data_IF_545883192270
#
_entry.id   IF_545883192270
#
_cell.length_a   1.000
_cell.length_b   1.000
_cell.length_c   1.000
_cell.angle_alpha   90.00
_cell.angle_beta   90.00
_cell.angle_gamma   90.00
#
_symmetry.space_group_name_H-M   'P 1'
#
loop_
_entity.id
_entity.type
_entity.pdbx_description
1 polymer ?
#
# COMPACT_ATOMS: atom_id res chain seq x y z
N UNK A 1 -24.50 22.65 9.13
CA UNK A 1 -23.30 21.97 8.29
C UNK A 1 -23.78 22.25 6.78
N UNK A 2 -23.12 23.19 6.16
CA UNK A 2 -23.03 23.36 4.53
C UNK A 2 -22.61 21.97 3.80
N UNK A 3 -23.18 21.65 3.22
CA UNK A 3 -23.55 20.40 2.14
C UNK A 3 -22.24 20.86 1.39
N UNK A 4 -21.28 20.06 0.67
CA UNK A 4 -20.70 20.47 -0.08
C UNK A 4 -20.98 20.81 -1.19
N UNK A 5 -20.68 21.72 -2.34
CA UNK A 5 -21.44 21.68 -3.58
C UNK A 5 -21.30 20.73 -4.62
N UNK A 6 -20.13 20.06 -4.45
CA UNK A 6 -19.43 19.35 -5.01
C UNK A 6 -19.95 17.41 -4.92
N UNK A 7 -21.12 17.24 -5.58
CA UNK A 7 -21.92 16.37 -5.96
C UNK A 7 -20.96 15.38 -6.55
N UNK A 8 -20.04 14.68 -6.18
CA UNK A 8 -19.03 13.82 -7.18
C UNK A 8 -20.00 12.25 -7.01
N UNK A 9 -19.96 12.05 -8.26
CA UNK A 9 -21.23 11.03 -8.15
C UNK A 9 -19.78 9.24 -8.58
N UNK A 10 -18.63 9.73 -9.15
CA UNK A 10 -17.88 8.78 -9.37
C UNK A 10 -16.49 9.25 -8.69
N UNK A 11 -15.57 8.49 -8.64
CA UNK A 11 -13.52 8.45 -8.33
C UNK A 11 -13.44 9.29 -9.32
N UNK A 12 -12.72 10.66 -9.66
CA UNK A 12 -11.75 11.19 -10.29
C UNK A 12 -10.55 9.62 -10.68
N UNK A 13 -10.16 10.20 -12.12
CA UNK A 13 -9.72 9.46 -12.68
C UNK A 13 -8.03 10.41 -12.78
N UNK A 14 -6.70 9.79 -12.38
CA UNK A 14 -6.00 10.39 -12.58
C UNK A 14 -4.61 10.01 -13.63
N UNK A 15 -5.09 10.29 -14.71
CA UNK A 15 -3.86 10.09 -15.89
C UNK A 15 -2.47 10.30 -15.67
N UNK A 16 -1.60 9.24 -15.78
CA UNK A 16 -0.05 9.47 -15.75
C UNK A 16 0.52 9.41 -16.81
N UNK A 17 -0.43 9.09 -17.82
CA UNK A 17 0.31 8.89 -19.08
C UNK A 17 1.13 10.08 -20.17
N UNK A 18 0.50 11.20 -20.16
CA UNK A 18 1.21 11.94 -20.67
C UNK A 18 2.49 12.75 -19.60
N UNK A 19 2.28 13.13 -18.50
CA UNK A 19 3.78 12.74 -17.41
C UNK A 19 4.82 12.15 -17.59
N UNK A 20 4.32 10.61 -17.62
CA UNK A 20 4.89 10.00 -17.45
C UNK A 20 5.83 9.72 -18.84
N UNK A 21 5.27 10.23 -20.21
CA UNK A 21 5.90 9.99 -21.52
C UNK A 21 6.55 11.48 -21.72
N UNK A 22 6.35 12.43 -20.60
CA UNK A 22 7.71 13.33 -20.57
C UNK A 22 6.98 14.76 -21.18
N UNK A 23 5.46 14.79 -21.62
CA UNK A 23 5.26 15.91 -22.35
C UNK A 23 4.93 17.00 -21.67
N UNK A 24 5.15 18.20 -22.31
CA UNK A 24 5.71 19.65 -22.33
C UNK A 24 4.09 19.81 -21.70
N UNK A 25 4.30 20.82 -19.95
CA UNK A 25 3.26 21.04 -19.29
C UNK A 25 2.43 20.34 -18.35
N UNK A 26 2.43 18.57 -18.84
CA UNK A 26 1.60 17.65 -18.30
C UNK A 26 2.04 17.60 -16.96
N UNK A 27 3.55 17.52 -16.36
CA UNK A 27 3.43 17.41 -14.85
C UNK A 27 2.79 18.94 -14.55
N UNK A 28 2.92 19.94 -14.58
CA UNK A 28 1.85 21.19 -14.10
C UNK A 28 0.52 20.81 -13.85
N UNK A 29 0.36 19.95 -15.30
CA UNK A 29 -1.35 19.85 -15.40
C UNK A 29 -1.86 18.97 -14.81
N UNK A 30 -1.71 17.77 -14.47
CA UNK A 30 -1.38 17.08 -13.71
C UNK A 30 -1.13 17.01 -11.84
N UNK A 31 -0.52 17.57 -11.92
CA UNK A 31 -0.24 18.21 -10.40
C UNK A 31 -1.45 19.01 -9.73
N UNK A 32 -2.01 20.30 -10.77
CA UNK A 32 -3.06 20.98 -10.34
C UNK A 32 -4.14 20.19 -10.21
N UNK A 33 -4.78 19.19 -11.52
CA UNK A 33 -5.77 17.93 -10.97
C UNK A 33 -5.56 17.28 -9.84
N UNK A 34 -4.74 16.96 -9.57
CA UNK A 34 -3.94 15.84 -8.35
C UNK A 34 -4.60 16.86 -6.97
N UNK A 35 -4.28 18.16 -6.60
CA UNK A 35 -4.42 19.27 -5.75
C UNK A 35 -5.90 18.97 -5.74
N UNK A 36 -6.61 19.29 -7.04
CA UNK A 36 -8.38 19.87 -6.65
C UNK A 36 -8.83 18.59 -6.69
N UNK A 37 -8.64 16.94 -6.54
CA UNK A 37 -8.78 15.72 -6.42
C UNK A 37 -8.50 15.74 -4.83
N UNK A 38 -7.75 15.97 -4.30
CA UNK A 38 -7.28 15.50 -3.18
C UNK A 38 -7.39 17.02 -2.18
N UNK A 39 -8.41 18.04 -2.45
CA UNK A 39 -8.91 19.26 -1.35
C UNK A 39 -10.26 19.16 -1.64
N UNK A 40 -11.01 18.25 -2.36
CA UNK A 40 -12.27 17.81 -2.57
C UNK A 40 -12.60 16.85 -2.74
N UNK A 41 -11.87 15.56 -2.68
CA UNK A 41 -12.65 14.42 -2.85
C UNK A 41 -11.55 13.72 -1.60
N UNK A 42 -10.67 13.51 -1.50
CA UNK A 42 -9.17 13.09 -0.98
C UNK A 42 -9.07 11.44 -1.50
N UNK A 43 -9.43 10.96 -2.67
CA UNK A 43 -9.40 9.70 -3.40
C UNK A 43 -9.42 9.84 -4.76
N UNK A 44 -8.61 8.81 -5.69
CA UNK A 44 -8.33 9.01 -7.66
C UNK A 44 -8.42 7.58 -7.74
N UNK A 45 -8.51 6.98 -8.93
CA UNK A 45 -7.93 6.15 -9.33
C UNK A 45 -6.84 6.61 -10.19
N UNK A 46 -5.33 6.34 -10.09
CA UNK A 46 -4.40 6.42 -11.22
C UNK A 46 -4.37 5.40 -11.97
N UNK A 47 -4.47 5.77 -13.39
CA UNK A 47 -4.67 5.52 -14.52
C UNK A 47 -3.13 5.60 -15.11
N UNK A 48 -2.89 4.81 -16.01
CA UNK A 48 -2.04 4.78 -17.12
C UNK A 48 -0.80 4.93 -16.36
N UNK A 49 -0.12 4.20 -15.29
CA UNK A 49 0.70 4.82 -14.33
C UNK A 49 2.04 3.90 -14.27
N UNK A 50 1.69 2.96 -15.35
CA UNK A 50 2.71 2.39 -15.87
C UNK A 50 2.99 1.04 -15.26
N UNK A 51 2.59 0.66 -13.98
CA UNK A 51 2.71 -0.87 -13.08
C UNK A 51 1.93 -2.28 -14.04
N UNK A 52 3.26 -2.89 -13.82
CA UNK A 52 2.86 -4.19 -14.88
C UNK A 52 1.45 -4.98 -14.29
N UNK A 53 0.88 -4.89 -15.04
CA UNK A 53 -0.61 -5.69 -14.08
C UNK A 53 -0.81 -7.42 -14.33
N UNK A 54 0.45 -8.19 -14.88
CA UNK A 54 0.69 -9.29 -14.68
C UNK A 54 1.26 -9.50 -13.13
N UNK A 55 1.77 -8.69 -13.25
CA UNK A 55 2.30 -8.97 -11.51
C UNK A 55 1.65 -8.48 -10.22
N UNK A 56 0.84 -8.01 -10.84
CA UNK A 56 -0.19 -8.05 -9.74
C UNK A 56 -1.04 -8.89 -9.49
N UNK A 57 -1.56 -9.83 -11.16
CA UNK A 57 -1.86 -10.75 -10.64
C UNK A 57 -1.62 -12.10 -10.42
N UNK A 58 -0.42 -11.91 -10.88
CA UNK A 58 0.89 -12.88 -9.83
C UNK A 58 0.94 -12.59 -8.46
N UNK A 59 0.86 -11.58 -7.87
CA UNK A 59 0.84 -11.07 -6.44
C UNK A 59 -0.09 -11.43 -5.44
N UNK A 60 -1.72 -11.39 -6.48
CA UNK A 60 -2.79 -11.92 -5.72
C UNK A 60 -3.41 -13.13 -5.40
N UNK A 61 -2.66 -14.06 -6.37
CA UNK A 61 -2.38 -15.40 -6.53
C UNK A 61 -1.95 -16.12 -5.46
N UNK A 62 -0.21 -15.37 -5.55
CA UNK A 62 0.36 -16.04 -4.37
C UNK A 62 -0.50 -16.03 -2.67
N UNK A 63 -1.04 -14.52 -2.69
CA UNK A 63 -1.22 -13.91 -1.50
C UNK A 63 -2.80 -14.89 -1.27
N UNK A 64 -3.98 -15.40 -2.07
CA UNK A 64 -4.58 -16.24 -2.05
C UNK A 64 -3.94 -18.03 -1.67
N UNK A 65 -2.97 -18.13 -2.02
CA UNK A 65 -2.50 -19.69 -1.54
C UNK A 65 -2.31 -19.24 -0.10
N UNK A 66 -1.39 -17.97 0.08
CA UNK A 66 -1.15 -18.15 1.37
C UNK A 66 -2.55 -17.82 3.06
N UNK A 67 -3.38 -17.25 2.34
CA UNK A 67 -4.03 -16.67 3.11
C UNK A 67 -5.76 -17.99 3.19
N UNK A 68 -5.46 -19.08 1.68
CA UNK A 68 -6.32 -20.03 1.87
C UNK A 68 -5.73 -21.64 2.76
N UNK A 69 -4.67 -21.05 3.41
CA UNK A 69 -4.32 -22.16 4.12
C UNK A 69 -4.57 -22.38 5.71
N UNK A 70 -4.73 -23.55 6.54
CA UNK A 70 -5.10 -23.56 7.24
C UNK A 70 -4.59 -22.30 8.34
N UNK A 71 -5.27 -22.01 9.50
CA UNK A 71 -5.66 -21.00 10.60
C UNK A 71 -3.86 -21.29 11.43
N UNK A 72 -3.67 -22.36 11.85
CA UNK A 72 -2.60 -22.95 12.73
C UNK A 72 -1.15 -23.18 11.51
N UNK A 73 -1.15 -23.24 10.28
CA UNK A 73 0.11 -22.95 9.36
C UNK A 73 0.42 -21.63 9.17
N UNK A 74 -0.86 -20.65 9.11
CA UNK A 74 -0.21 -19.26 9.19
C UNK A 74 0.14 -18.82 10.05
N UNK A 75 -0.04 -19.05 11.31
CA UNK A 75 0.00 -18.96 12.98
C UNK A 75 1.91 -19.31 13.05
N UNK A 76 2.16 -19.76 12.11
CA UNK A 76 3.33 -20.19 12.08
C UNK A 76 4.58 -18.57 11.24
N UNK A 77 4.11 -18.27 10.73
CA UNK A 77 4.29 -16.63 10.36
C UNK A 77 3.55 -15.64 11.06
N UNK A 78 3.67 -15.89 12.79
CA UNK A 78 2.81 -14.77 13.64
C UNK A 78 3.50 -13.59 13.59
N UNK A 79 3.04 -12.56 13.36
CA UNK A 79 3.73 -11.04 13.84
C UNK A 79 4.56 -11.32 14.86
N UNK A 80 5.78 -10.76 14.67
CA UNK A 80 7.32 -10.68 15.68
C UNK A 80 6.96 -8.59 15.97
N UNK A 81 8.16 -8.63 17.35
CA UNK A 81 8.51 -7.58 17.30
C UNK A 81 8.50 -6.11 16.83
N UNK A 82 8.73 -6.77 16.01
CA UNK A 82 8.88 -5.59 14.42
C UNK A 82 7.78 -5.63 13.78
N UNK A 83 6.39 -5.83 14.19
CA UNK A 83 5.34 -5.62 13.80
C UNK A 83 5.36 -6.37 12.32
N UNK A 84 5.74 -7.56 11.69
CA UNK A 84 6.13 -7.89 10.97
C UNK A 84 5.32 -9.39 11.06
N UNK A 85 4.90 -9.75 9.75
CA UNK A 85 3.89 -11.72 10.25
C UNK A 85 2.32 -11.74 9.82
N UNK A 86 2.07 -12.81 10.00
CA UNK A 86 0.44 -12.97 9.94
C UNK A 86 -0.04 -12.48 11.43
N UNK A 87 -1.51 -11.45 11.30
CA UNK A 87 -2.11 -11.32 11.79
C UNK A 87 -3.66 -12.13 12.02
N UNK A 88 -3.71 -13.10 12.94
CA UNK A 88 -4.87 -13.81 12.39
C UNK A 88 -6.19 -12.72 13.16
N UNK A 89 -7.42 -13.43 12.34
CA UNK A 89 -8.86 -12.04 12.38
C UNK A 89 -8.78 -12.66 14.38
N UNK A 90 -9.90 -11.51 14.72
CA UNK A 90 -10.21 -11.60 15.98
C UNK A 90 -8.61 -11.23 17.26
N UNK A 91 -7.95 -11.03 16.77
CA UNK A 91 -6.92 -10.41 17.28
C UNK A 91 -6.22 -9.00 18.24
N UNK A 92 -7.26 -7.80 17.44
CA UNK A 92 -7.50 -6.77 17.66
C UNK A 92 -8.32 -5.89 17.96
N UNK A 93 -8.70 -4.81 18.85
CA UNK A 93 -9.58 -4.21 18.53
C UNK A 93 -9.09 -2.46 18.42
N UNK A 94 -9.58 -2.02 17.32
CA UNK A 94 -9.13 -1.00 16.69
C UNK A 94 -10.22 0.30 17.41
N UNK A 95 -9.65 0.98 18.46
CA UNK A 95 -10.10 2.33 18.79
C UNK A 95 -10.06 3.37 17.87
N UNK A 96 -11.28 3.32 17.01
CA UNK A 96 -10.98 4.81 15.97
C UNK A 96 -11.80 5.71 16.70
N UNK A 97 -12.46 5.88 17.38
CA UNK A 97 -13.09 7.41 17.72
C UNK A 97 -13.75 7.08 19.39
N UNK A 98 -13.19 8.53 20.08
CA UNK A 98 -13.10 8.72 21.38
C UNK A 98 -14.48 8.98 22.05
N UNK A 99 -15.68 8.84 20.97
CA UNK A 99 -16.64 9.11 21.02
C UNK A 99 -17.56 7.77 20.93
N UNK A 100 -17.13 6.71 20.23
CA UNK A 100 -17.95 5.75 20.53
C UNK A 100 -16.69 4.41 20.76
N UNK A 101 -16.35 4.36 21.64
CA UNK A 101 -15.19 2.90 21.93
C UNK A 101 -15.54 1.62 21.32
N UNK A 102 -15.23 1.08 20.24
CA UNK A 102 -15.79 -0.38 19.51
C UNK A 102 -14.94 -1.15 20.90
N UNK A 103 -15.30 -2.15 20.89
CA UNK A 103 -15.53 -3.10 21.90
C UNK A 103 -15.32 -4.68 20.77
N UNK A 104 -15.47 -4.44 19.73
CA UNK A 104 -15.60 -5.48 18.69
C UNK A 104 -14.36 -5.98 18.45
N UNK A 105 -13.97 -6.81 18.17
CA UNK A 105 -13.07 -7.69 17.70
C UNK A 105 -12.80 -7.57 15.90
N UNK A 106 -11.59 -7.14 15.13
CA UNK A 106 -11.33 -7.36 13.77
C UNK A 106 -11.49 -8.44 13.38
N UNK A 107 -12.32 -8.29 12.61
CA UNK A 107 -12.58 -9.74 11.59
C UNK A 107 -11.62 -9.97 10.76
N UNK A 108 -10.44 -8.82 10.08
CA UNK A 108 -9.53 -8.72 8.92
C UNK A 108 -8.77 -9.41 9.51
N UNK A 109 -7.94 -10.74 8.47
CA UNK A 109 -6.20 -10.99 8.70
C UNK A 109 -5.58 -10.20 8.02
N UNK A 110 -4.33 -10.34 8.54
CA UNK A 110 -3.62 -9.49 7.75
C UNK A 110 -2.20 -9.79 7.59
N UNK A 111 -1.47 -10.12 6.42
CA UNK A 111 0.47 -10.72 6.57
C UNK A 111 1.06 -8.88 6.05
N UNK A 112 2.07 -8.89 7.53
CA UNK A 112 2.60 -7.52 7.34
C UNK A 112 3.90 -8.08 6.96
N UNK A 113 4.22 -7.38 5.98
CA UNK A 113 5.73 -7.53 5.04
C UNK A 113 6.53 -6.62 4.79
N UNK A 114 7.81 -5.89 5.64
CA UNK A 114 8.51 -5.32 4.86
C UNK A 114 9.08 -5.07 3.71
N UNK A 115 9.69 -3.51 3.24
CA UNK A 115 10.79 -3.56 1.95
C UNK A 115 11.55 -4.59 2.14
N UNK A 116 12.47 -5.16 1.76
CA UNK A 116 13.53 -5.85 1.73
C UNK A 116 14.60 -4.82 1.77
N UNK A 117 15.62 -5.20 2.57
CA UNK A 117 16.70 -4.81 2.89
C UNK A 117 17.70 -5.78 3.51
N UNK A 118 18.94 -5.11 2.63
CA UNK A 118 20.52 -5.77 3.32
C UNK A 118 20.42 -5.47 5.01
N UNK A 119 21.04 -6.70 5.32
CA UNK A 119 20.91 -6.54 6.75
C UNK A 119 21.83 -5.76 7.57
N UNK A 120 22.94 -4.65 6.88
CA UNK A 120 23.33 -4.15 6.92
C UNK A 120 23.00 -2.57 7.19
N UNK A 121 21.68 -2.32 6.46
CA UNK A 121 20.53 -1.34 6.00
C UNK A 121 21.01 -0.58 7.37
N UNK A 122 21.38 0.91 7.84
CA UNK A 122 20.87 1.56 8.93
C UNK A 122 19.39 1.60 9.74
N UNK A 123 18.70 0.77 9.09
CA UNK A 123 17.23 0.99 9.71
C UNK A 123 17.32 0.17 10.14
N UNK A 124 17.57 -1.08 9.86
CA UNK A 124 17.58 -2.48 10.50
C UNK A 124 18.58 -2.31 11.87
N UNK A 125 19.71 -1.67 11.63
CA UNK A 125 20.81 -1.68 12.78
C UNK A 125 19.94 -0.82 13.91
N UNK A 126 19.07 -0.17 13.24
CA UNK A 126 18.30 0.56 14.62
C UNK A 126 17.43 0.16 15.14
N UNK A 127 16.68 -0.78 14.79
CA UNK A 127 15.71 -1.95 15.14
C UNK A 127 14.32 -0.77 15.19
N UNK A 128 14.23 -0.21 14.10
CA UNK A 128 12.80 0.71 13.50
C UNK A 128 11.82 -0.52 13.27
N UNK A 129 10.71 -0.17 13.63
CA UNK A 129 9.45 -1.00 13.73
C UNK A 129 8.91 -0.77 12.04
N UNK A 130 8.69 -2.54 11.75
CA UNK A 130 8.36 -2.48 10.61
C UNK A 130 9.33 -2.39 9.13
N UNK A 131 10.59 -2.87 9.72
CA UNK A 131 11.79 -2.94 9.27
C UNK A 131 12.19 -3.80 9.67
N UNK A 132 12.82 -4.93 8.93
CA UNK A 132 13.34 -6.29 9.56
C UNK A 132 13.14 -7.52 8.78
N UNK A 133 13.68 -8.62 8.91
CA UNK A 133 13.23 -9.84 7.54
C UNK A 133 11.97 -9.81 7.91
N UNK A 134 11.51 -10.54 6.69
CA UNK A 134 10.40 -10.56 6.59
C UNK A 134 9.70 -12.68 6.92
N UNK A 135 9.24 -12.86 7.60
CA UNK A 135 8.91 -14.28 7.44
C UNK A 135 7.96 -14.67 6.30
N UNK A 136 8.94 -15.56 5.56
CA UNK A 136 8.75 -15.71 4.31
C UNK A 136 7.49 -16.86 4.37
N UNK A 137 6.98 -17.42 3.89
CA UNK A 137 6.43 -19.09 3.66
C UNK A 137 7.39 -19.53 2.22
N UNK A 138 8.09 -20.65 2.95
CA UNK A 138 8.58 -21.39 2.64
C UNK A 138 7.94 -22.72 1.22
N UNK A 139 6.69 -22.85 0.96
CA UNK A 139 5.89 -23.66 0.73
C UNK A 139 5.43 -23.22 -0.18
N UNK A 140 5.54 -21.82 -0.60
CA UNK A 140 4.60 -21.81 -1.91
C UNK A 140 6.13 -20.95 -2.34
N UNK A 141 6.01 -22.19 -3.72
CA UNK A 141 6.74 -21.39 -4.47
C UNK A 141 7.07 -20.39 -5.45
N UNK A 142 8.24 -19.10 -5.10
CA UNK A 142 8.35 -18.27 -5.99
C UNK A 142 7.53 -16.98 -5.30
N UNK A 143 6.72 -17.37 -3.85
CA UNK A 143 6.01 -16.05 -3.02
C UNK A 143 6.63 -15.28 -2.79
N UNK A 144 8.44 -15.30 -2.11
CA UNK A 144 8.98 -14.13 -1.98
C UNK A 144 9.29 -13.07 -3.00
N UNK A 145 9.84 -13.67 -3.73
CA UNK A 145 10.52 -13.57 -5.38
C UNK A 145 9.41 -12.57 -6.24
N UNK A 146 8.01 -12.60 -5.80
CA UNK A 146 6.83 -12.24 -6.44
C UNK A 146 6.04 -10.95 -5.84
N UNK A 147 6.82 -10.83 -4.52
CA UNK A 147 6.26 -9.76 -3.90
C UNK A 147 7.06 -9.25 -3.66
N UNK A 148 8.60 -9.65 -3.56
CA UNK A 148 9.59 -8.18 -3.29
C UNK A 148 9.56 -7.45 -5.27
N UNK A 149 9.29 -8.08 -5.84
CA UNK A 149 9.11 -7.81 -7.23
C UNK A 149 8.14 -6.47 -7.14
N UNK A 150 6.58 -6.68 -6.89
CA UNK A 150 5.95 -6.15 -6.77
C UNK A 150 6.20 -4.96 -5.89
N UNK A 151 6.98 -5.36 -4.65
CA UNK A 151 7.17 -4.19 -3.25
C UNK A 151 8.10 -2.96 -4.17
N UNK A 152 9.01 -3.32 -5.28
CA UNK A 152 9.58 -2.53 -6.50
C UNK A 152 8.99 -2.03 -7.03
N UNK A 153 8.08 -2.42 -7.66
CA UNK A 153 7.62 -1.68 -8.52
C UNK A 153 6.37 -0.84 -7.71
N UNK A 154 5.71 -1.04 -6.87
CA UNK A 154 5.23 -0.04 -5.91
C UNK A 154 6.47 0.93 -5.54
N UNK A 155 7.40 1.05 -4.86
CA UNK A 155 8.24 2.25 -4.54
C UNK A 155 8.57 3.07 -6.03
N UNK A 156 8.50 2.08 -7.40
CA UNK A 156 9.02 2.85 -8.38
C UNK A 156 7.82 4.15 -8.60
N UNK A 157 6.53 3.11 -8.38
CA UNK A 157 5.79 4.21 -8.65
C UNK A 157 5.28 5.45 -7.76
N UNK A 158 5.35 4.90 -6.26
CA UNK A 158 5.61 6.26 -5.35
C UNK A 158 6.64 7.18 -5.60
N UNK A 159 7.36 6.71 -6.01
CA UNK A 159 8.62 7.80 -6.40
C UNK A 159 8.39 8.77 -7.72
N UNK A 160 7.16 7.94 -8.44
CA UNK A 160 6.55 8.98 -9.42
C UNK A 160 5.58 10.03 -8.97
N UNK A 161 5.15 10.02 -8.53
CA UNK A 161 4.06 10.30 -7.16
C UNK A 161 4.58 11.66 -6.79
N UNK A 162 5.39 11.23 -5.82
CA UNK A 162 6.00 12.19 -4.97
C UNK A 162 6.00 13.46 -5.46
N UNK A 163 7.23 13.68 -6.44
CA UNK A 163 7.08 15.01 -7.31
C UNK A 163 6.24 15.96 -7.64
N UNK A 164 4.87 15.16 -7.70
CA UNK A 164 3.31 15.56 -7.70
C UNK A 164 2.80 16.40 -6.82
N UNK A 165 2.56 15.47 -6.04
CA UNK A 165 2.84 16.03 -4.55
C UNK A 165 2.99 17.51 -4.31
N UNK A 166 4.37 17.11 -4.51
CA UNK A 166 5.41 18.83 -4.17
C UNK A 166 4.81 19.76 -5.14
N UNK A 167 5.01 19.51 -5.88
CA UNK A 167 3.93 20.62 -6.99
C UNK A 167 2.69 21.07 -6.55
N UNK A 168 2.20 19.81 -6.34
CA UNK A 168 0.65 20.13 -5.80
C UNK A 168 0.38 21.36 -4.53
N UNK A 169 1.22 20.90 -3.64
CA UNK A 169 1.74 21.48 -2.45
C UNK A 169 2.44 22.61 -2.39
N UNK A 170 2.83 23.30 -3.72
CA UNK A 170 3.84 24.16 -3.71
C UNK A 170 5.22 24.34 -3.24
N UNK A 171 6.12 22.89 -3.46
CA UNK A 171 7.02 23.02 -3.09
C UNK A 171 8.21 22.18 -4.20
#
# INVERSE_FOLDING_TARGET
>A
MNAHPNNYTEIPELDMGPYLAGEKGARKELAAKLRHIQENIGFMVAVNHGFPWELLEQTVEKLKLFFAKPAEEKLNYKINELSLGYIPPKSTVYVSSVINQNTKLDLNETLNLALERPADHPSIKAGLRLVGPNPWPKDIDGFRETIVAYQQEMVKLGRKLIPLYALALDK
#
